data_IF_814720742441
#
_entry.id   IF_814720742441
#
_cell.length_a   1.000
_cell.length_b   1.000
_cell.length_c   1.000
_cell.angle_alpha   90.00
_cell.angle_beta   90.00
_cell.angle_gamma   90.00
#
_symmetry.space_group_name_H-M   'P 1'
#
loop_
_entity.id
_entity.type
_entity.pdbx_description
1 polymer ?
#
# COMPACT_ATOMS: atom_id res chain seq x y z
N UNK A 1 -26.01 -53.40 15.46
CA UNK A 1 -24.60 -52.71 14.74
C UNK A 1 -25.07 -51.64 13.75
N UNK A 2 -25.12 -50.13 14.12
CA UNK A 2 -26.41 -49.38 13.42
C UNK A 2 -26.37 -48.16 14.21
N UNK A 3 -25.51 -47.62 15.53
CA UNK A 3 -25.33 -46.69 16.32
C UNK A 3 -24.22 -46.32 16.00
N UNK A 4 -22.98 -46.85 15.90
CA UNK A 4 -21.46 -46.33 15.57
C UNK A 4 -21.49 -45.19 14.16
N UNK A 5 -22.12 -46.44 13.23
CA UNK A 5 -21.83 -45.44 12.06
C UNK A 5 -22.95 -43.98 12.08
N UNK A 6 -23.88 -43.90 12.84
CA UNK A 6 -24.68 -42.51 12.94
C UNK A 6 -23.61 -41.89 13.60
N UNK A 7 -23.20 -41.91 14.58
CA UNK A 7 -22.18 -40.67 15.64
C UNK A 7 -21.44 -40.72 14.73
N UNK A 8 -20.62 -41.87 13.85
CA UNK A 8 -19.23 -40.94 13.25
C UNK A 8 -19.78 -40.19 12.18
N UNK A 9 -21.12 -40.68 11.50
CA UNK A 9 -21.52 -39.21 10.32
C UNK A 9 -21.96 -37.94 11.45
N UNK A 10 -22.35 -38.21 12.41
CA UNK A 10 -22.78 -36.96 13.20
C UNK A 10 -21.47 -35.99 13.90
N UNK A 11 -20.95 -36.93 14.47
CA UNK A 11 -19.13 -36.24 14.72
C UNK A 11 -18.51 -35.62 13.24
N UNK A 12 -19.08 -36.67 11.52
CA UNK A 12 -18.31 -35.99 10.47
C UNK A 12 -18.76 -34.81 10.14
N UNK A 13 -20.49 -34.84 10.33
CA UNK A 13 -20.87 -33.41 10.38
C UNK A 13 -20.81 -32.09 10.76
N UNK A 14 -20.41 -32.27 12.24
CA UNK A 14 -20.46 -31.30 12.94
C UNK A 14 -18.61 -30.50 12.61
N UNK A 15 -17.42 -31.60 12.92
CA UNK A 15 -16.13 -31.29 11.79
C UNK A 15 -16.00 -30.70 10.95
N UNK A 16 -16.79 -31.30 9.64
CA UNK A 16 -16.99 -30.48 8.40
C UNK A 16 -17.49 -29.12 8.13
N UNK A 17 -18.96 -29.00 8.98
CA UNK A 17 -19.47 -27.66 9.21
C UNK A 17 -18.53 -26.95 9.56
N UNK A 18 -18.12 -27.06 10.95
CA UNK A 18 -17.22 -26.05 11.54
C UNK A 18 -15.72 -25.28 10.77
N UNK A 19 -15.33 -26.46 9.87
CA UNK A 19 -14.34 -26.23 8.93
C UNK A 19 -14.94 -24.94 7.61
N UNK A 20 -15.98 -25.57 7.54
CA UNK A 20 -16.54 -24.92 6.22
C UNK A 20 -17.27 -23.46 6.75
N UNK A 21 -18.16 -23.67 7.92
CA UNK A 21 -18.26 -21.99 8.37
C UNK A 21 -16.75 -21.26 8.72
N UNK A 22 -15.91 -21.62 9.13
CA UNK A 22 -14.49 -20.88 9.46
C UNK A 22 -14.10 -20.74 8.23
N UNK A 23 -13.92 -21.25 6.95
CA UNK A 23 -13.69 -21.02 5.78
C UNK A 23 -14.44 -19.99 5.17
N UNK A 24 -15.77 -19.65 5.09
CA UNK A 24 -16.47 -18.62 4.46
C UNK A 24 -16.27 -17.53 5.79
N UNK A 25 -15.91 -17.87 7.66
CA UNK A 25 -15.69 -16.80 8.24
C UNK A 25 -14.74 -15.69 7.89
N UNK A 26 -13.30 -16.75 7.30
CA UNK A 26 -12.20 -15.95 6.99
C UNK A 26 -12.54 -15.66 5.57
N UNK A 27 -13.51 -16.35 4.90
CA UNK A 27 -13.51 -15.33 3.38
C UNK A 27 -14.55 -13.72 3.84
N UNK A 28 -15.12 -14.14 4.59
CA UNK A 28 -15.97 -12.90 4.94
C UNK A 28 -15.00 -11.56 5.82
N UNK A 29 -14.17 -12.17 6.33
CA UNK A 29 -13.14 -11.33 7.57
C UNK A 29 -12.07 -10.33 6.38
N UNK A 30 -11.77 -10.83 5.21
CA UNK A 30 -11.25 -10.42 4.70
C UNK A 30 -11.84 -8.76 3.94
N UNK A 31 -12.03 -7.84 4.32
CA UNK A 31 -12.38 -6.60 3.71
C UNK A 31 -11.48 -5.84 4.23
N UNK A 32 -10.33 -6.03 3.88
CA UNK A 32 -8.68 -5.68 4.28
C UNK A 32 -9.10 -4.33 2.71
N UNK A 33 -8.73 -3.33 3.10
CA UNK A 33 -9.14 -2.31 1.84
C UNK A 33 -8.12 -2.02 1.15
N UNK A 34 -7.97 -3.48 0.41
CA UNK A 34 -6.55 -3.29 -0.61
C UNK A 34 -6.27 -1.80 -1.00
N UNK A 35 -5.34 -1.48 -0.69
CA UNK A 35 -4.86 -0.23 -1.33
C UNK A 35 -4.36 -0.75 -2.49
N UNK A 36 -4.47 -0.34 -3.79
CA UNK A 36 -4.19 -0.93 -5.25
C UNK A 36 -3.53 0.56 -5.90
N UNK A 37 -2.39 0.26 -5.83
CA UNK A 37 -1.81 1.14 -6.65
C UNK A 37 -0.13 0.92 -7.82
N UNK A 38 -0.90 1.66 -8.73
CA UNK A 38 0.48 1.33 -10.18
C UNK A 38 1.43 2.20 -9.98
N UNK A 39 2.49 2.14 -10.01
CA UNK A 39 3.70 2.58 -10.18
C UNK A 39 3.95 3.03 -11.94
N UNK A 40 4.33 4.12 -11.69
CA UNK A 40 5.10 5.08 -13.19
C UNK A 40 6.55 4.16 -13.48
N UNK A 41 6.91 4.58 -14.64
CA UNK A 41 8.30 4.29 -15.10
C UNK A 41 9.19 4.86 -14.00
N UNK A 42 10.33 4.74 -13.44
CA UNK A 42 11.27 5.59 -12.69
C UNK A 42 12.16 6.31 -13.24
N UNK A 43 12.79 7.34 -12.99
CA UNK A 43 13.35 8.53 -13.25
C UNK A 43 14.59 8.53 -12.47
N UNK A 44 16.18 8.27 -13.27
CA UNK A 44 17.55 7.81 -13.37
C UNK A 44 18.03 9.33 -12.70
N UNK A 45 18.76 9.22 -12.20
CA UNK A 45 19.84 10.42 -11.70
C UNK A 45 18.69 11.98 -11.02
N UNK A 46 17.54 11.68 -10.24
CA UNK A 46 16.37 12.62 -9.71
C UNK A 46 16.19 12.27 -8.66
N UNK A 47 15.48 13.18 -7.50
CA UNK A 47 14.94 13.06 -6.34
C UNK A 47 13.78 14.03 -6.21
N UNK A 48 12.68 13.78 -5.42
CA UNK A 48 11.83 14.79 -4.87
C UNK A 48 12.27 15.33 -3.51
N UNK A 49 12.60 16.46 -3.30
CA UNK A 49 13.29 17.06 -2.17
C UNK A 49 11.89 17.61 -1.07
N UNK A 50 12.25 17.70 -0.20
CA UNK A 50 11.84 18.78 1.08
C UNK A 50 10.04 18.11 1.12
N UNK A 51 9.69 16.86 0.88
CA UNK A 51 8.68 16.28 0.60
C UNK A 51 8.28 14.72 0.81
N UNK A 52 9.99 14.54 1.94
CA UNK A 52 9.90 13.65 2.73
C UNK A 52 9.18 12.83 4.44
N UNK A 53 8.17 11.95 3.63
CA UNK A 53 7.26 11.38 4.44
C UNK A 53 8.08 10.38 5.72
N UNK A 54 8.82 9.44 4.85
CA UNK A 54 9.86 8.80 6.25
C UNK A 54 11.15 8.08 5.07
N UNK A 55 12.24 7.84 5.77
CA UNK A 55 13.24 7.19 5.19
C UNK A 55 13.35 6.01 5.81
N UNK A 56 13.95 4.84 4.91
CA UNK A 56 14.22 3.84 5.69
C UNK A 56 15.76 3.09 4.60
N UNK A 57 16.37 2.43 5.59
CA UNK A 57 17.35 1.13 4.74
C UNK A 57 16.65 -0.06 4.44
N UNK A 58 16.78 -0.06 2.85
CA UNK A 58 16.07 -1.54 2.50
C UNK A 58 17.17 -2.44 1.12
N UNK A 59 16.55 -3.63 1.23
CA UNK A 59 17.69 -4.41 0.29
C UNK A 59 17.06 -4.19 -1.13
N UNK A 60 16.19 -4.16 -1.58
CA UNK A 60 15.48 -4.37 -2.75
C UNK A 60 15.00 -3.18 -3.17
N UNK A 61 14.38 -2.72 -4.22
CA UNK A 61 13.69 -1.67 -4.46
C UNK A 61 11.95 -2.25 -4.15
N UNK A 62 11.91 -3.62 -4.83
CA UNK A 62 10.44 -4.12 -4.34
C UNK A 62 10.03 -3.58 -2.70
N UNK A 63 10.94 -3.96 -1.83
CA UNK A 63 10.98 -3.27 -0.35
C UNK A 63 10.93 -1.89 -0.21
N UNK A 64 10.93 -1.06 -0.71
CA UNK A 64 10.85 0.41 -1.04
C UNK A 64 9.34 0.48 -1.36
N UNK A 65 8.83 -0.28 -2.76
CA UNK A 65 7.62 -0.06 -3.20
C UNK A 65 6.70 -0.94 -2.12
N UNK A 66 6.79 -1.74 -1.65
CA UNK A 66 5.92 -2.18 -0.37
C UNK A 66 5.91 -1.09 0.65
N UNK A 67 6.77 -0.50 1.01
CA UNK A 67 7.16 0.49 2.47
C UNK A 67 6.02 1.98 1.93
N UNK A 68 5.72 1.94 0.80
CA UNK A 68 4.97 2.73 -0.16
C UNK A 68 3.25 2.62 -0.30
N UNK A 69 3.36 1.27 -0.28
CA UNK A 69 1.70 0.70 -0.19
C UNK A 69 1.43 0.73 1.31
N UNK A 70 2.28 0.11 2.06
CA UNK A 70 1.60 0.36 3.51
C UNK A 70 1.59 1.71 4.27
N UNK A 71 2.44 2.57 3.65
CA UNK A 71 2.23 4.15 3.80
C UNK A 71 1.06 4.97 2.92
N UNK A 72 -0.57 5.42 3.55
CA UNK A 72 -1.15 5.85 2.79
C UNK A 72 -1.07 7.25 1.96
N UNK A 73 -0.45 7.97 2.88
CA UNK A 73 -0.04 8.87 2.29
C UNK A 73 1.24 9.21 0.98
N UNK A 74 1.87 7.82 0.80
CA UNK A 74 2.65 8.19 0.55
C UNK A 74 2.78 7.76 -1.65
N UNK A 75 2.54 8.81 -2.26
CA UNK A 75 2.55 8.76 -3.62
C UNK A 75 3.79 8.71 -4.46
N UNK A 76 4.94 8.89 -4.13
CA UNK A 76 6.45 8.75 -4.84
C UNK A 76 7.42 8.45 -3.58
N UNK A 77 8.33 7.63 -4.27
CA UNK A 77 9.54 7.37 -3.71
C UNK A 77 11.07 7.96 -4.19
N UNK A 78 11.82 8.05 -3.83
CA UNK A 78 13.76 8.22 -4.19
C UNK A 78 14.05 6.69 -3.65
N UNK A 79 15.13 6.43 -4.25
CA UNK A 79 15.73 5.39 -3.95
C UNK A 79 17.26 5.63 -4.38
N UNK A 80 18.01 6.01 -2.91
CA UNK A 80 19.31 6.28 -3.45
C UNK A 80 20.01 4.85 -3.04
N UNK A 81 20.99 4.29 -4.10
CA UNK A 81 21.64 3.79 -3.90
C UNK A 81 22.83 3.61 -3.22
N UNK A 82 23.35 2.26 -2.33
CA UNK A 82 24.26 2.33 -1.62
C UNK A 82 25.53 2.15 -1.82
N UNK A 83 27.12 1.86 -1.43
CA UNK A 83 27.77 0.71 -1.37
C UNK A 83 27.35 -0.43 -0.78
N UNK A 84 28.02 -1.50 -1.57
CA UNK A 84 27.65 -2.77 -0.89
C UNK A 84 25.77 -3.22 -1.16
N UNK A 85 25.27 -2.53 -2.30
CA UNK A 85 23.76 -3.11 -3.10
C UNK A 85 22.39 -2.73 -2.11
N UNK A 86 22.64 -2.51 -0.87
CA UNK A 86 21.03 -1.75 -0.31
C UNK A 86 20.74 -0.56 -0.86
N UNK A 87 19.42 0.28 -0.41
CA UNK A 87 18.96 1.30 -1.05
C UNK A 87 18.46 2.32 0.36
N UNK A 88 18.88 3.23 0.22
CA UNK A 88 17.73 3.99 0.94
C UNK A 88 16.19 4.63 0.11
N UNK A 89 15.81 4.17 0.83
CA UNK A 89 13.88 4.22 0.55
C UNK A 89 13.88 5.43 0.98
N UNK A 90 13.14 6.72 0.64
CA UNK A 90 12.03 7.69 0.74
C UNK A 90 11.20 7.44 0.15
N UNK A 91 9.69 7.63 1.05
CA UNK A 91 8.78 7.84 0.88
C UNK A 91 8.02 9.43 0.87
N UNK A 92 7.36 9.73 -0.28
CA UNK A 92 7.32 11.16 -0.29
C UNK A 92 5.85 11.34 -0.43
N UNK A 93 5.02 12.10 0.32
CA UNK A 93 3.44 12.86 -0.27
C UNK A 93 3.36 13.57 -0.80
N UNK A 94 4.10 13.68 -2.16
CA UNK A 94 3.74 14.56 -3.27
C UNK A 94 4.24 13.82 -4.82
N UNK A 95 3.21 14.08 -5.69
CA UNK A 95 4.20 13.71 -7.21
C UNK A 95 4.49 15.24 -8.09
N UNK A 96 5.16 14.74 -9.08
CA UNK A 96 5.64 15.89 -10.03
C UNK A 96 4.17 16.48 -10.74
N UNK A 97 2.92 15.66 -10.49
CA UNK A 97 1.87 16.41 -11.23
C UNK A 97 1.20 17.81 -10.49
N UNK A 98 1.45 17.74 -9.60
CA UNK A 98 0.94 18.70 -8.22
C UNK A 98 2.33 20.11 -9.03
N UNK A 99 3.17 20.21 -9.29
CA UNK A 99 4.04 21.11 -10.02
C UNK A 99 5.21 21.28 -9.16
N UNK A 100 5.97 19.96 -8.32
CA UNK A 100 7.13 19.70 -7.85
C UNK A 100 8.12 19.54 -9.18
N UNK A 101 9.35 20.06 -8.80
CA UNK A 101 10.06 19.71 -9.64
C UNK A 101 11.11 18.95 -8.65
N UNK A 102 12.08 17.95 -9.78
CA UNK A 102 12.83 16.96 -8.94
C UNK A 102 13.90 17.37 -9.38
N UNK A 103 14.97 17.45 -8.18
CA UNK A 103 16.46 17.84 -8.33
C UNK A 103 17.33 16.72 -8.95
N UNK A 104 17.99 16.79 -9.69
CA UNK A 104 19.32 16.32 -10.35
C UNK A 104 20.11 15.58 -8.93
N UNK A 105 20.04 14.55 -8.66
CA UNK A 105 20.87 13.81 -7.71
C UNK A 105 21.55 12.24 -8.15
N UNK A 106 22.89 12.12 -8.28
CA UNK A 106 23.56 11.16 -8.69
C UNK A 106 23.34 9.95 -7.57
N UNK A 107 23.31 8.69 -8.45
CA UNK A 107 23.05 7.61 -7.73
C UNK A 107 21.47 7.05 -7.15
N UNK A 108 20.50 8.57 -7.35
CA UNK A 108 18.98 8.31 -7.09
C UNK A 108 18.52 7.96 -7.96
N UNK A 109 17.19 7.39 -7.84
CA UNK A 109 16.54 7.28 -9.12
C UNK A 109 15.07 7.89 -7.96
N UNK A 110 13.81 8.54 -8.97
CA UNK A 110 12.46 8.98 -8.72
C UNK A 110 11.51 8.13 -9.28
N UNK A 111 10.13 7.57 -8.62
CA UNK A 111 9.28 6.58 -9.14
C UNK A 111 8.03 7.12 -8.10
N UNK A 112 6.71 7.43 -9.20
CA UNK A 112 5.86 8.20 -9.00
C UNK A 112 4.89 6.74 -9.25
N UNK A 113 3.37 6.82 -8.26
CA UNK A 113 2.49 6.43 -8.78
C UNK A 113 1.34 7.14 -9.58
N UNK A 114 0.28 6.28 -10.12
CA UNK A 114 -0.83 6.85 -11.37
C UNK A 114 -1.81 7.49 -9.97
N UNK A 115 -1.29 9.35 -9.91
CA UNK A 115 -2.01 9.71 -8.42
C UNK A 115 -3.76 9.97 -9.11
N UNK A 116 -4.95 9.98 -8.63
CA UNK A 116 -5.63 10.03 -8.88
C UNK A 116 -6.36 11.90 -7.77
N UNK A 117 -5.22 11.84 -6.98
CA UNK A 117 -5.55 12.64 -5.80
C UNK A 117 -5.41 14.17 -6.61
N UNK A 118 -4.93 14.43 -7.90
CA UNK A 118 -4.34 14.96 -8.89
C UNK A 118 -5.19 16.13 -8.64
N UNK A 119 -6.59 15.94 -9.26
CA UNK A 119 -7.82 16.44 -9.63
C UNK A 119 -8.18 17.11 -8.32
N UNK A 120 -7.67 17.14 -7.06
CA UNK A 120 -8.11 17.73 -5.71
C UNK A 120 -9.60 17.14 -5.45
N UNK A 121 -10.38 15.82 -5.90
CA UNK A 121 -11.74 15.19 -5.81
C UNK A 121 -12.23 15.25 -3.68
N UNK A 122 -11.10 15.09 -2.89
CA UNK A 122 -11.74 15.74 -1.60
C UNK A 122 -12.59 16.88 -1.51
N UNK A 123 -13.18 16.84 -0.82
CA UNK A 123 -13.82 18.25 0.31
C UNK A 123 -12.38 19.13 1.20
N UNK A 124 -12.88 20.10 1.53
CA UNK A 124 -11.72 21.21 1.88
C UNK A 124 -11.84 20.35 3.41
N UNK A 125 -10.33 20.32 4.00
CA UNK A 125 -10.17 20.20 5.24
C UNK A 125 -9.61 17.92 4.94
N UNK A 126 -10.11 17.56 3.90
CA UNK A 126 -9.63 16.10 3.61
C UNK A 126 -8.62 15.94 3.25
N UNK A 127 -7.68 14.96 2.98
CA UNK A 127 -6.56 14.04 2.61
C UNK A 127 -7.22 13.47 1.95
N UNK A 128 -6.61 13.56 0.75
CA UNK A 128 -6.77 12.48 -0.15
C UNK A 128 -5.76 11.16 -0.40
N UNK A 129 -6.15 9.94 -0.26
CA UNK A 129 -5.38 9.15 -0.28
C UNK A 129 -5.62 7.84 -1.46
N UNK A 130 -4.59 7.84 -2.00
CA UNK A 130 -4.39 7.04 -3.45
C UNK A 130 -4.66 5.64 -3.38
N UNK A 131 -5.27 4.92 -4.05
CA UNK A 131 -5.45 3.42 -4.38
C UNK A 131 -6.57 2.73 -3.86
N UNK A 132 -7.02 3.69 -2.91
CA UNK A 132 -8.32 2.70 -2.16
C UNK A 132 -10.04 3.26 -2.89
N UNK A 133 -10.38 2.17 -2.55
CA UNK A 133 -12.16 1.92 -3.18
C UNK A 133 -11.98 1.91 -4.75
N UNK A 134 -13.10 1.21 -5.38
CA UNK A 134 -13.40 1.11 -6.76
C UNK A 134 -12.92 2.43 -7.20
N UNK A 135 -13.05 3.83 -6.79
CA UNK A 135 -12.44 4.74 -7.59
C UNK A 135 -10.96 5.22 -7.41
N UNK A 136 -9.87 4.22 -6.82
CA UNK A 136 -9.04 4.48 -6.67
C UNK A 136 -8.61 5.70 -5.91
N UNK A 137 -9.21 6.26 -4.94
CA UNK A 137 -9.15 7.02 -3.76
C UNK A 137 -9.68 6.83 -2.65
N UNK A 138 -9.07 7.43 -1.93
CA UNK A 138 -10.61 7.81 -0.57
C UNK A 138 -10.11 8.90 -0.02
N UNK A 139 -10.94 9.93 0.91
CA UNK A 139 -11.17 10.88 1.75
C UNK A 139 -10.86 10.53 3.16
N UNK A 140 -10.02 11.02 3.81
CA UNK A 140 -9.85 11.15 5.41
C UNK A 140 -9.91 12.24 5.59
N UNK A 141 -10.50 12.32 6.97
CA UNK A 141 -9.95 13.88 8.23
C UNK A 141 -8.69 13.73 8.12
N UNK A 142 -8.11 15.24 8.41
CA UNK A 142 -7.18 15.54 9.25
C UNK A 142 -6.66 15.09 10.37
N UNK A 143 -8.23 14.83 10.96
CA UNK A 143 -8.10 15.11 12.41
C UNK A 143 -7.94 13.27 12.80
N UNK A 144 -8.01 12.65 12.40
CA UNK A 144 -7.67 10.86 12.98
C UNK A 144 -6.41 10.23 13.06
N UNK A 145 -5.47 11.14 13.82
CA UNK A 145 -4.39 11.12 14.18
C UNK A 145 -3.93 11.64 15.11
N UNK A 146 -3.66 12.32 16.11
CA UNK A 146 -3.14 12.64 17.53
C UNK A 146 -3.73 11.92 18.58
#
# INVERSE_FOLDING_TARGET
MSDSHKEFWQLKKLLMGSLSVFVLYVLHSSSCLDRIITFKEPIPERAMEDHVISSSRVQTEGSCRVNCYMEPNCVSINMRRLAGGALICELNYVTTSEGFNLTKKSNHSYMEIEDPCRSNPCKEDMICQAGFTSKGFRCQSIYTGQ
#
